data_IF_335744327782
#
_entry.id   IF_335744327782
#
_cell.length_a   1.000
_cell.length_b   1.000
_cell.length_c   1.000
_cell.angle_alpha   90.00
_cell.angle_beta   90.00
_cell.angle_gamma   90.00
#
_symmetry.space_group_name_H-M   'P 1'
#
loop_
_entity.id
_entity.type
_entity.pdbx_description
1 polymer ?
#
# COMPACT_ATOMS: atom_id res chain seq x y z
N UNK A 1 -71.93 16.12 55.76
CA UNK A 1 -70.34 17.09 54.86
C UNK A 1 -69.83 15.58 53.92
N UNK A 2 -69.53 15.08 53.15
CA UNK A 2 -68.58 14.03 52.25
C UNK A 2 -67.66 14.94 51.91
N UNK A 3 -66.67 14.64 51.89
CA UNK A 3 -65.27 15.37 51.58
C UNK A 3 -65.01 13.49 50.91
N UNK A 4 -64.94 14.30 48.80
CA UNK A 4 -64.20 13.83 47.78
C UNK A 4 -63.02 14.02 47.87
N UNK A 5 -62.20 12.64 47.82
CA UNK A 5 -60.67 13.00 47.58
C UNK A 5 -60.19 12.82 46.43
N UNK A 6 -59.87 13.79 45.83
CA UNK A 6 -59.38 13.50 44.44
C UNK A 6 -58.24 13.11 44.18
N UNK A 7 -58.17 11.91 43.93
CA UNK A 7 -56.86 11.11 43.75
C UNK A 7 -56.20 11.69 42.30
N UNK A 8 -54.75 12.25 41.85
CA UNK A 8 -54.07 12.49 41.03
C UNK A 8 -52.73 11.42 40.72
N UNK A 9 -53.63 10.97 39.57
CA UNK A 9 -52.24 9.79 39.18
C UNK A 9 -51.55 10.61 37.75
N UNK A 10 -50.34 10.89 38.21
CA UNK A 10 -49.14 11.13 37.58
C UNK A 10 -48.39 10.11 36.71
N UNK A 11 -49.38 10.08 35.66
CA UNK A 11 -48.09 9.35 34.40
C UNK A 11 -47.36 9.89 33.74
N UNK A 12 -46.50 9.79 34.89
CA UNK A 12 -44.82 9.96 33.86
C UNK A 12 -44.28 9.41 32.89
N UNK A 13 -44.82 9.68 31.65
CA UNK A 13 -44.02 9.14 30.32
C UNK A 13 -42.68 9.35 30.18
N UNK A 14 -41.99 7.71 30.10
CA UNK A 14 -40.29 7.82 29.72
C UNK A 14 -40.55 7.87 28.42
N UNK A 15 -39.98 9.24 27.88
CA UNK A 15 -39.34 9.27 26.61
C UNK A 15 -37.82 8.35 26.58
N UNK A 16 -38.12 7.25 26.27
CA UNK A 16 -37.06 6.28 25.62
C UNK A 16 -36.41 7.06 24.38
N UNK A 17 -35.23 7.78 24.67
CA UNK A 17 -34.45 8.76 23.32
C UNK A 17 -33.80 7.36 22.94
N UNK A 18 -34.49 6.51 22.00
CA UNK A 18 -32.98 5.63 21.15
C UNK A 18 -32.05 6.32 20.33
N UNK A 19 -30.86 6.36 20.90
CA UNK A 19 -29.56 7.33 20.68
C UNK A 19 -29.31 6.14 19.18
N UNK A 20 -30.29 6.02 17.77
CA UNK A 20 -29.85 5.61 16.54
C UNK A 20 -28.64 6.19 16.38
N UNK A 21 -27.09 5.21 16.68
CA UNK A 21 -26.39 4.99 16.28
C UNK A 21 -26.39 5.21 14.69
N UNK A 22 -25.99 6.36 13.82
CA UNK A 22 -25.96 6.81 12.47
C UNK A 22 -24.95 5.39 11.90
N UNK A 23 -25.14 4.12 11.69
CA UNK A 23 -24.44 3.62 10.96
C UNK A 23 -23.93 4.85 9.63
N UNK A 24 -22.71 5.16 9.71
CA UNK A 24 -22.17 6.10 8.91
C UNK A 24 -22.43 5.26 7.40
N UNK A 25 -23.08 5.79 6.75
CA UNK A 25 -23.23 5.06 4.79
C UNK A 25 -21.89 5.17 4.75
N UNK A 26 -21.49 3.58 4.02
CA UNK A 26 -20.05 3.70 3.40
C UNK A 26 -19.62 4.43 2.34
N UNK A 27 -18.66 4.87 2.60
CA UNK A 27 -18.32 6.23 1.61
C UNK A 27 -17.91 5.21 0.31
N UNK A 28 -18.26 5.80 -0.81
CA UNK A 28 -18.42 5.10 -2.13
C UNK A 28 -17.61 6.21 -3.07
N UNK A 29 -16.71 5.87 -3.59
CA UNK A 29 -15.33 6.58 -4.35
C UNK A 29 -15.51 5.87 -5.87
N UNK A 30 -15.62 6.40 -6.94
CA UNK A 30 -15.42 6.62 -7.98
C UNK A 30 -14.57 5.16 -8.72
N UNK A 31 -14.27 4.57 -9.49
CA UNK A 31 -13.82 3.93 -9.98
C UNK A 31 -12.35 4.41 -10.10
N UNK A 32 -12.02 5.45 -10.38
CA UNK A 32 -10.29 6.02 -10.33
C UNK A 32 -10.28 6.81 -9.10
N UNK A 33 -10.98 6.73 -8.33
CA UNK A 33 -10.84 7.03 -6.72
C UNK A 33 -11.44 8.49 -6.67
N UNK A 34 -12.51 8.38 -7.31
CA UNK A 34 -13.34 9.88 -7.65
C UNK A 34 -14.00 10.47 -6.13
N UNK A 35 -13.72 11.65 -6.10
CA UNK A 35 -14.14 11.82 -4.43
C UNK A 35 -13.70 11.46 -3.10
N UNK A 36 -12.24 10.44 -3.33
CA UNK A 36 -11.40 10.63 -2.05
C UNK A 36 -10.24 11.52 -1.84
N UNK A 37 -10.15 12.28 -1.06
CA UNK A 37 -9.29 13.48 -0.77
C UNK A 37 -7.98 12.88 -0.24
N UNK A 38 -7.35 13.30 -1.06
CA UNK A 38 -5.90 13.23 -1.97
C UNK A 38 -5.19 14.84 -0.99
N UNK A 39 -4.33 14.74 -0.11
CA UNK A 39 -3.63 15.57 0.99
C UNK A 39 -2.79 16.77 -0.35
N UNK A 40 -2.28 15.90 -1.06
CA UNK A 40 -1.54 16.72 -1.90
C UNK A 40 -2.57 16.88 -3.40
N UNK A 41 -1.88 17.87 -4.22
CA UNK A 41 -2.28 17.64 -6.02
C UNK A 41 -2.22 16.79 -6.83
N UNK A 42 -3.19 16.13 -7.46
CA UNK A 42 -2.90 15.02 -8.13
C UNK A 42 -3.04 15.61 -9.58
N UNK A 43 -2.04 14.96 -10.08
CA UNK A 43 -1.76 15.26 -11.84
C UNK A 43 -1.99 13.92 -12.37
N UNK A 44 -1.97 14.02 -14.04
CA UNK A 44 -1.80 12.76 -14.67
C UNK A 44 -1.58 12.47 -15.74
N UNK A 45 -0.01 11.65 -15.54
CA UNK A 45 0.09 11.71 -17.32
C UNK A 45 0.00 10.28 -17.75
N UNK A 46 -0.37 11.27 -19.38
CA UNK A 46 -1.19 10.53 -19.93
C UNK A 46 -0.16 9.32 -21.42
N UNK A 47 0.02 8.20 -21.57
CA UNK A 47 0.63 7.82 -22.46
C UNK A 47 -0.01 6.74 -22.97
N UNK A 48 1.01 6.13 -23.65
CA UNK A 48 0.10 4.53 -24.62
C UNK A 48 0.77 3.46 -23.92
N UNK A 49 0.23 2.20 -23.63
CA UNK A 49 0.80 0.99 -22.86
C UNK A 49 0.26 0.08 -23.46
N UNK A 50 0.68 -0.62 -24.06
CA UNK A 50 0.05 -2.06 -24.66
C UNK A 50 -1.02 -1.77 -25.94
N UNK A 51 -1.10 -0.93 -26.56
CA UNK A 51 -1.62 -0.42 -27.93
C UNK A 51 -2.80 0.29 -27.30
N UNK A 52 -3.14 0.61 -25.64
CA UNK A 52 -3.93 1.47 -25.01
C UNK A 52 -3.86 2.78 -24.71
N UNK A 53 -4.44 4.15 -24.85
CA UNK A 53 -4.33 5.22 -24.06
C UNK A 53 -4.72 5.06 -22.30
N UNK A 54 -4.02 5.33 -21.35
CA UNK A 54 -4.06 4.91 -20.29
C UNK A 54 -2.91 6.37 -19.96
N UNK A 55 -3.49 6.94 -18.46
CA UNK A 55 -3.08 7.30 -17.52
C UNK A 55 -2.94 7.17 -16.09
N UNK A 56 -1.12 7.75 -15.61
CA UNK A 56 -0.92 7.40 -14.40
C UNK A 56 -1.24 8.67 -13.40
N UNK A 57 -1.87 8.15 -12.41
CA UNK A 57 -2.10 9.50 -11.07
C UNK A 57 -0.96 10.01 -10.83
N UNK A 58 -0.41 10.57 -10.40
CA UNK A 58 0.79 11.29 -9.52
C UNK A 58 0.58 12.81 -8.69
N UNK A 59 1.44 12.45 -7.43
CA UNK A 59 1.47 13.85 -7.01
C UNK A 59 3.50 13.68 -7.01
N UNK A 60 3.66 15.38 -7.07
CA UNK A 60 4.84 15.45 -7.69
C UNK A 60 5.06 17.32 -6.73
N UNK A 61 5.65 17.11 -5.47
CA UNK A 61 5.79 18.00 -4.15
C UNK A 61 6.60 18.29 -4.02
N UNK A 62 7.24 19.57 -4.53
CA UNK A 62 8.80 20.36 -4.42
C UNK A 62 9.18 20.34 -3.24
N UNK A 63 10.03 20.38 -2.77
CA UNK A 63 10.74 21.02 -1.04
C UNK A 63 10.49 22.19 -0.57
N UNK A 64 9.57 21.92 0.48
CA UNK A 64 9.54 23.25 1.40
C UNK A 64 10.48 23.78 2.00
N UNK A 65 11.27 22.64 2.98
CA UNK A 65 12.40 23.51 3.63
C UNK A 65 14.02 23.77 1.97
N UNK A 66 15.00 24.08 2.98
CA UNK A 66 15.78 24.15 1.94
C UNK A 66 16.32 22.88 0.47
N UNK A 67 15.89 23.30 -0.78
CA UNK A 67 15.94 22.33 -1.97
C UNK A 67 17.56 21.70 -1.17
N UNK A 68 17.63 20.42 -1.15
CA UNK A 68 19.19 19.70 -1.25
C UNK A 68 19.30 18.70 -2.98
N UNK A 69 18.42 19.01 -3.81
CA UNK A 69 18.72 18.65 -5.75
C UNK A 69 18.33 17.22 -5.43
N UNK A 70 17.87 16.48 -4.59
CA UNK A 70 17.79 15.08 -4.46
C UNK A 70 16.23 14.51 -4.53
N UNK A 71 15.66 13.72 -5.68
CA UNK A 71 14.32 13.27 -5.83
C UNK A 71 13.97 11.93 -5.07
N UNK A 72 12.94 11.95 -4.00
CA UNK A 72 12.70 10.50 -3.69
C UNK A 72 11.30 10.45 -4.56
N UNK A 73 11.32 9.02 -5.10
CA UNK A 73 10.00 8.88 -5.45
C UNK A 73 9.44 7.00 -4.85
N UNK A 74 8.13 7.64 -4.19
CA UNK A 74 7.45 6.33 -3.29
C UNK A 74 6.67 5.69 -3.97
N UNK A 75 6.70 4.36 -4.08
CA UNK A 75 5.78 3.60 -4.51
C UNK A 75 5.13 2.69 -3.56
N UNK A 76 3.82 2.65 -3.41
CA UNK A 76 2.90 2.05 -2.45
C UNK A 76 2.52 0.44 -2.88
N UNK A 77 1.85 0.14 -1.55
CA UNK A 77 1.42 -1.26 -1.79
C UNK A 77 0.56 -1.39 -2.66
N UNK A 78 -0.05 -2.85 -2.58
CA UNK A 78 -1.40 -3.50 -3.56
C UNK A 78 -2.51 -2.48 -2.55
N UNK A 79 -2.83 -2.81 -1.55
CA UNK A 79 -4.17 -2.35 -0.87
C UNK A 79 -3.53 -0.67 -0.62
N UNK A 80 -2.86 -0.37 -1.01
CA UNK A 80 -2.86 1.49 -0.85
C UNK A 80 -2.52 2.10 -2.39
N UNK A 81 -2.36 3.95 -1.57
CA UNK A 81 -2.44 4.64 -3.15
C UNK A 81 -1.20 5.08 -2.51
N UNK A 82 -0.63 5.88 -3.66
CA UNK A 82 0.28 7.23 -3.26
C UNK A 82 -0.33 7.96 -1.88
N UNK A 83 -1.47 8.46 -2.02
CA UNK A 83 -1.84 8.76 -0.55
C UNK A 83 -1.94 8.50 0.54
N UNK A 84 -1.42 7.37 0.71
CA UNK A 84 -0.73 6.66 2.13
C UNK A 84 0.77 7.25 2.72
N UNK A 85 1.58 7.56 1.84
CA UNK A 85 2.75 8.41 1.73
C UNK A 85 2.54 9.77 2.10
N UNK A 86 1.22 10.40 2.53
CA UNK A 86 0.97 11.69 2.68
C UNK A 86 2.00 12.22 3.47
N UNK A 87 1.95 11.75 4.96
CA UNK A 87 3.01 11.79 5.85
C UNK A 87 3.97 12.03 5.63
N UNK A 88 4.80 10.63 5.12
CA UNK A 88 6.32 10.27 4.54
C UNK A 88 6.63 11.83 3.38
N UNK A 89 5.75 12.18 2.83
CA UNK A 89 6.02 13.32 1.53
C UNK A 89 5.92 14.76 2.50
N UNK A 90 5.51 14.86 3.57
CA UNK A 90 5.39 15.96 4.28
C UNK A 90 6.66 16.24 4.54
N UNK A 91 7.46 15.29 5.41
CA UNK A 91 9.15 15.30 6.18
C UNK A 91 9.63 15.00 5.36
N UNK A 92 9.61 14.17 4.20
CA UNK A 92 10.75 14.21 2.86
C UNK A 92 10.72 15.84 2.54
N UNK A 93 9.94 16.34 2.08
CA UNK A 93 9.93 17.56 1.30
C UNK A 93 10.32 19.13 2.59
N UNK A 94 10.07 18.79 3.87
CA UNK A 94 10.22 19.52 4.89
C UNK A 94 11.98 19.35 4.88
N UNK A 95 12.63 17.85 4.90
CA UNK A 95 14.05 17.93 4.26
C UNK A 95 14.55 18.04 3.59
N UNK A 96 14.28 18.80 2.48
CA UNK A 96 14.71 19.78 1.19
C UNK A 96 14.59 18.74 0.30
N UNK A 97 13.76 17.59 0.05
CA UNK A 97 13.49 16.32 -0.94
C UNK A 97 12.22 16.43 -2.14
N UNK A 98 12.61 16.84 -3.29
CA UNK A 98 11.29 16.83 -4.10
C UNK A 98 10.52 15.30 -4.42
N UNK A 99 9.50 15.04 -3.83
CA UNK A 99 8.79 14.00 -3.71
C UNK A 99 7.73 13.28 -4.93
N UNK A 100 7.90 12.62 -5.16
CA UNK A 100 6.94 11.93 -6.20
C UNK A 100 6.47 10.73 -5.99
N UNK A 101 5.26 10.66 -5.78
CA UNK A 101 4.26 9.64 -5.56
C UNK A 101 3.13 9.45 -6.95
N UNK A 102 3.57 8.04 -7.20
CA UNK A 102 2.66 7.56 -8.41
C UNK A 102 1.93 6.84 -7.86
N UNK A 103 0.07 6.78 -8.17
CA UNK A 103 -0.67 5.39 -8.39
C UNK A 103 -0.07 4.67 -10.04
N UNK A 104 0.45 3.15 -9.91
CA UNK A 104 0.98 2.71 -10.44
C UNK A 104 -0.52 2.09 -11.57
N UNK A 105 -0.57 1.51 -12.61
CA UNK A 105 -1.82 1.29 -13.82
C UNK A 105 -2.49 0.14 -12.62
N UNK A 106 -3.89 0.11 -12.65
CA UNK A 106 -4.33 -0.53 -12.13
C UNK A 106 -4.87 0.03 -10.99
N UNK A 107 -4.40 0.58 -10.26
CA UNK A 107 -4.29 0.94 -8.89
C UNK A 107 -5.09 2.70 -9.01
N UNK A 108 -6.19 2.99 -8.25
CA UNK A 108 -6.48 3.85 -7.34
C UNK A 108 -6.81 5.34 -8.33
N UNK A 109 -6.03 6.65 -8.92
CA UNK A 109 -5.84 7.11 -9.61
C UNK A 109 -5.49 7.23 -11.16
N UNK A 110 -5.52 5.87 -11.58
CA UNK A 110 -4.60 5.37 -12.40
C UNK A 110 -5.80 4.79 -13.18
N UNK A 111 -5.82 4.53 -14.39
CA UNK A 111 -6.50 3.75 -15.62
C UNK A 111 -6.59 2.15 -14.84
N UNK A 112 -7.90 1.94 -15.12
CA UNK A 112 -8.05 0.79 -14.52
C UNK A 112 -8.58 -0.64 -16.25
N UNK A 113 -7.20 -0.51 -16.91
CA UNK A 113 -7.34 -1.43 -17.86
C UNK A 113 -8.21 -2.69 -18.31
N UNK A 114 -9.15 -3.36 -18.88
CA UNK A 114 -9.92 -4.26 -18.70
C UNK A 114 -8.97 -5.51 -19.48
N UNK A 115 -8.22 -5.07 -20.23
CA UNK A 115 -7.07 -5.91 -21.37
C UNK A 115 -5.72 -5.55 -21.03
N UNK A 116 -5.21 -5.80 -19.73
CA UNK A 116 -3.73 -5.28 -19.68
C UNK A 116 -2.44 -6.96 -18.45
N UNK A 117 -1.48 -7.40 -19.25
CA UNK A 117 -0.43 -8.26 -19.07
C UNK A 117 -0.02 -7.57 -17.84
N UNK A 118 -0.16 -7.49 -16.55
CA UNK A 118 0.68 -7.11 -15.53
C UNK A 118 1.93 -7.71 -15.74
N UNK A 119 3.05 -6.62 -15.54
CA UNK A 119 3.77 -7.17 -14.80
C UNK A 119 5.18 -6.24 -14.59
N UNK A 120 6.07 -6.47 -13.33
CA UNK A 120 6.47 -6.02 -12.53
C UNK A 120 7.07 -5.04 -13.39
N UNK A 121 8.12 -5.23 -14.43
CA UNK A 121 8.47 -4.77 -15.61
C UNK A 121 7.83 -3.90 -16.58
N UNK A 122 7.00 -4.11 -16.22
CA UNK A 122 5.49 -3.46 -17.55
C UNK A 122 5.91 -1.97 -16.58
N UNK A 123 5.23 -2.12 -14.96
CA UNK A 123 4.77 -1.27 -14.35
C UNK A 123 6.53 -0.32 -13.92
N UNK A 124 7.58 -1.21 -14.16
CA UNK A 124 8.66 0.01 -14.01
C UNK A 124 9.13 0.54 -15.28
N UNK A 125 8.83 0.45 -16.72
CA UNK A 125 8.76 0.71 -17.35
C UNK A 125 7.88 2.34 -17.98
N UNK A 126 6.52 1.82 -16.98
CA UNK A 126 5.58 2.81 -16.86
C UNK A 126 6.03 4.11 -16.11
N UNK A 127 6.71 4.09 -14.84
CA UNK A 127 7.19 4.41 -13.54
C UNK A 127 8.17 5.17 -14.42
N UNK A 128 9.04 4.77 -14.88
CA UNK A 128 10.17 5.39 -15.58
C UNK A 128 9.94 6.76 -17.00
N UNK A 129 8.50 5.93 -17.66
CA UNK A 129 8.13 6.94 -18.85
C UNK A 129 7.76 8.65 -17.96
N UNK A 130 7.08 8.23 -16.41
CA UNK A 130 6.60 9.25 -15.71
C UNK A 130 7.59 10.29 -15.39
N UNK A 131 8.59 9.48 -14.73
CA UNK A 131 10.00 10.23 -14.50
C UNK A 131 11.01 10.68 -15.12
N UNK A 132 10.93 10.75 -16.81
CA UNK A 132 11.29 11.25 -17.52
C UNK A 132 10.84 12.31 -18.07
N UNK A 133 9.14 12.12 -17.88
CA UNK A 133 8.08 13.82 -17.96
C UNK A 133 8.15 14.62 -17.25
N UNK A 134 8.81 14.25 -16.04
CA UNK A 134 8.88 15.18 -15.07
C UNK A 134 10.64 15.53 -14.82
N UNK A 135 10.81 15.35 -15.81
CA UNK A 135 12.52 15.50 -15.86
C UNK A 135 13.41 15.37 -14.52
N UNK A 136 13.13 13.64 -14.48
CA UNK A 136 13.65 12.97 -13.08
C UNK A 136 14.64 12.16 -13.97
N UNK A 137 16.08 12.54 -13.89
CA UNK A 137 17.09 11.41 -14.51
C UNK A 137 17.77 10.33 -13.25
N UNK A 138 18.07 10.40 -11.94
CA UNK A 138 17.95 10.03 -10.76
C UNK A 138 17.20 10.12 -9.20
N UNK A 139 16.91 9.00 -8.81
CA UNK A 139 16.23 9.40 -7.88
C UNK A 139 16.42 8.82 -6.65
N UNK A 140 16.02 8.26 -5.56
CA UNK A 140 16.03 7.55 -4.28
C UNK A 140 14.40 6.75 -4.42
N UNK A 141 14.28 6.03 -4.53
CA UNK A 141 13.22 5.02 -4.32
C UNK A 141 12.27 4.29 -2.85
N UNK A 142 11.91 4.29 -2.83
CA UNK A 142 10.94 4.19 -1.73
C UNK A 142 10.02 3.37 -1.41
N UNK A 143 9.78 1.66 -1.73
CA UNK A 143 8.92 0.82 -2.12
C UNK A 143 8.10 0.08 -1.06
N UNK A 144 7.16 -0.01 -0.54
CA UNK A 144 6.12 -0.93 0.41
C UNK A 144 5.36 -1.68 0.00
N UNK A 145 6.03 -3.06 0.48
CA UNK A 145 5.06 -4.02 0.24
C UNK A 145 5.34 -4.36 -1.25
N UNK A 146 4.06 -4.44 -2.20
CA UNK A 146 4.50 -5.07 -3.66
C UNK A 146 5.49 -3.56 -4.67
N UNK A 147 4.67 -2.19 -3.65
CA UNK A 147 5.85 -1.10 -4.14
C UNK A 147 7.42 -1.25 -4.05
N UNK A 148 7.51 -2.33 -3.05
CA UNK A 148 9.33 -2.79 -2.83
C UNK A 148 9.38 -3.82 -3.94
N UNK A 149 8.70 -4.97 -4.48
CA UNK A 149 8.82 -5.39 -5.74
C UNK A 149 9.35 -4.43 -6.67
N UNK A 150 8.32 -3.53 -6.99
CA UNK A 150 8.18 -3.14 -8.38
C UNK A 150 10.02 -2.01 -8.01
N UNK A 151 9.98 -1.44 -7.30
CA UNK A 151 11.49 -0.33 -6.78
C UNK A 151 12.64 -1.21 -7.14
N UNK A 152 12.67 -2.63 -7.01
CA UNK A 152 13.11 -3.82 -7.16
C UNK A 152 13.71 -3.95 -8.29
N UNK A 153 12.14 -4.15 -8.96
CA UNK A 153 12.54 -4.31 -10.54
C UNK A 153 12.95 -3.41 -11.69
N UNK A 154 12.49 -1.75 -10.57
CA UNK A 154 12.93 -0.73 -11.31
C UNK A 154 14.81 -0.66 -11.32
N UNK A 155 15.39 -0.93 -10.17
CA UNK A 155 16.63 -1.17 -9.87
C UNK A 155 17.87 -1.71 -10.46
N UNK A 156 16.96 -3.04 -10.84
CA UNK A 156 17.69 -3.73 -11.84
C UNK A 156 17.49 -3.53 -12.96
N UNK A 157 16.46 -2.95 -13.49
CA UNK A 157 16.46 -2.41 -14.88
C UNK A 157 16.88 -1.27 -15.50
N UNK A 158 17.22 -0.10 -14.17
CA UNK A 158 17.59 0.93 -14.21
C UNK A 158 18.43 1.31 -13.29
N UNK A 159 19.57 0.76 -13.21
CA UNK A 159 20.25 1.08 -12.06
C UNK A 159 21.04 2.37 -11.99
N UNK A 160 21.16 3.01 -13.00
CA UNK A 160 21.80 4.63 -13.32
C UNK A 160 20.92 5.48 -12.55
N UNK A 161 19.43 5.00 -12.79
CA UNK A 161 18.84 5.75 -12.23
C UNK A 161 18.04 5.74 -11.14
N UNK A 162 18.92 5.12 -10.49
CA UNK A 162 18.73 4.72 -8.66
C UNK A 162 19.96 5.35 -8.03
N UNK A 163 19.93 6.33 -6.93
CA UNK A 163 20.94 6.58 -6.21
C UNK A 163 20.93 5.52 -4.87
N UNK A 164 19.40 4.99 -4.21
CA UNK A 164 19.78 4.71 -3.47
C UNK A 164 18.00 3.34 -3.42
N UNK A 165 18.17 2.01 -2.82
CA UNK A 165 16.81 1.57 -2.56
C UNK A 165 16.25 1.50 -1.11
N UNK A 166 14.81 1.77 -1.22
CA UNK A 166 14.69 2.01 0.20
C UNK A 166 13.27 0.80 0.26
N UNK A 167 13.60 -0.52 0.93
CA UNK A 167 12.32 -1.34 0.68
C UNK A 167 11.84 -1.04 2.30
N UNK A 168 10.48 -0.82 2.22
CA UNK A 168 9.98 -1.10 3.87
C UNK A 168 8.64 -1.94 3.45
N UNK A 169 8.86 -3.22 4.28
CA UNK A 169 8.28 -4.58 4.23
C UNK A 169 8.16 -5.06 2.96
N UNK A 170 8.91 -4.81 2.26
CA UNK A 170 8.30 -5.85 1.04
C UNK A 170 7.84 -7.02 1.06
N UNK A 171 6.92 -7.27 0.31
CA UNK A 171 6.25 -8.83 -0.25
C UNK A 171 7.43 -9.43 -1.21
N UNK A 172 7.79 -10.61 -1.46
CA UNK A 172 8.82 -11.18 -2.00
C UNK A 172 9.87 -11.33 -1.72
N UNK A 173 10.45 -11.17 -0.68
CA UNK A 173 11.02 -11.48 0.03
C UNK A 173 11.33 -13.58 0.30
N UNK A 174 10.20 -13.89 0.02
CA UNK A 174 10.17 -15.16 -0.30
C UNK A 174 8.94 -15.71 -1.38
N UNK A 175 9.00 -17.07 -1.95
CA UNK A 175 8.75 -17.37 -3.13
C UNK A 175 8.05 -18.44 -2.85
N UNK A 176 6.26 -17.83 -2.41
CA UNK A 176 5.54 -18.48 -1.96
C UNK A 176 5.67 -19.90 -2.71
N UNK A 177 5.42 -20.06 -4.38
CA UNK A 177 5.08 -21.24 -5.08
C UNK A 177 6.24 -22.37 -4.52
N UNK A 178 7.29 -21.63 -4.42
CA UNK A 178 8.46 -22.85 -3.85
C UNK A 178 8.45 -23.36 -2.46
N UNK A 179 7.70 -22.82 -1.87
CA UNK A 179 7.36 -23.60 -0.81
C UNK A 179 6.03 -23.93 0.01
N UNK A 180 5.45 -24.35 -1.42
CA UNK A 180 3.98 -24.98 -1.43
C UNK A 180 2.89 -24.64 -1.27
N UNK A 181 2.60 -22.99 -1.27
CA UNK A 181 1.56 -22.38 -1.31
C UNK A 181 0.69 -22.90 -2.78
N UNK A 182 -0.56 -23.15 -2.52
CA UNK A 182 -1.09 -23.32 -4.29
C UNK A 182 -1.48 -22.22 -5.06
N UNK A 183 -1.57 -22.31 -6.28
CA UNK A 183 -1.71 -21.63 -6.82
C UNK A 183 -3.12 -21.19 -7.25
N UNK A 184 -3.61 -19.61 -7.25
CA UNK A 184 -5.09 -19.26 -8.03
C UNK A 184 -4.95 -19.10 -9.14
N UNK A 185 -6.19 -19.68 -10.35
CA UNK A 185 -6.63 -18.55 -11.18
C UNK A 185 -6.50 -17.05 -11.35
N UNK A 186 -6.58 -16.59 -12.38
CA UNK A 186 -6.99 -14.66 -12.01
C UNK A 186 -8.91 -15.12 -11.38
N UNK A 187 -9.34 -15.82 -12.28
CA UNK A 187 -10.61 -15.44 -11.83
C UNK A 187 -11.13 -16.19 -10.36
N UNK A 188 -10.32 -16.84 -9.81
CA UNK A 188 -10.11 -17.02 -8.28
C UNK A 188 -9.88 -15.63 -7.20
N UNK A 189 -8.77 -15.21 -7.93
CA UNK A 189 -8.13 -14.05 -7.54
C UNK A 189 -9.87 -12.83 -7.71
N UNK A 190 -9.95 -12.96 -9.14
CA UNK A 190 -11.39 -12.01 -9.05
C UNK A 190 -12.93 -12.39 -8.40
N UNK A 191 -13.30 -13.20 -8.16
CA UNK A 191 -14.11 -14.14 -7.39
C UNK A 191 -13.75 -13.15 -5.44
N UNK A 192 -12.84 -13.58 -5.20
CA UNK A 192 -11.91 -13.40 -3.73
C UNK A 192 -12.38 -11.93 -3.91
N UNK A 193 -11.69 -11.15 -4.95
CA UNK A 193 -11.60 -9.29 -4.62
C UNK A 193 -13.17 -8.62 -4.77
N UNK A 194 -13.98 -9.44 -5.74
CA UNK A 194 -15.41 -9.27 -5.71
C UNK A 194 -16.66 -8.97 -4.32
N UNK A 195 -15.72 -10.14 -3.28
CA UNK A 195 -16.28 -10.02 -1.83
C UNK A 195 -15.58 -9.25 -0.80
N UNK A 196 -14.91 -8.81 -1.38
CA UNK A 196 -13.76 -7.28 -0.30
C UNK A 196 -14.87 -6.61 0.18
N UNK A 197 -14.71 -6.54 1.56
CA UNK A 197 -15.57 -5.76 2.31
C UNK A 197 -14.60 -4.77 3.41
N UNK A 198 -15.78 -3.68 3.83
CA UNK A 198 -15.05 -3.00 4.59
C UNK A 198 -14.78 -3.39 6.13
N UNK A 199 -15.35 -4.60 7.00
CA UNK A 199 -14.83 -5.23 7.57
C UNK A 199 -13.53 -6.75 7.43
N UNK A 200 -13.94 -6.56 6.34
CA UNK A 200 -12.97 -7.73 6.18
C UNK A 200 -11.60 -7.14 5.61
N UNK A 201 -11.58 -6.32 5.34
CA UNK A 201 -10.21 -5.29 5.11
C UNK A 201 -9.54 -4.55 6.61
N UNK A 202 -10.68 -4.05 7.24
CA UNK A 202 -10.10 -3.73 8.52
C UNK A 202 -9.74 -5.04 9.41
N UNK A 203 -10.24 -6.02 9.03
CA UNK A 203 -9.17 -7.29 9.86
C UNK A 203 -8.51 -7.79 9.35
N UNK A 204 -8.30 -7.53 8.59
CA UNK A 204 -7.06 -7.61 7.66
C UNK A 204 -6.05 -7.06 8.25
N UNK A 205 -6.24 -5.64 8.01
CA UNK A 205 -5.07 -4.45 8.50
C UNK A 205 -4.84 -4.78 9.54
N UNK A 206 -5.99 -4.62 10.91
CA UNK A 206 -5.51 -4.50 12.01
C UNK A 206 -4.77 -5.76 12.59
N UNK A 207 -4.65 -6.99 11.92
CA UNK A 207 -3.49 -8.23 12.43
C UNK A 207 -2.53 -8.46 11.71
N UNK A 208 -2.45 -7.84 10.20
CA UNK A 208 -1.23 -7.86 9.16
C UNK A 208 -0.32 -6.82 9.53
N UNK A 209 -1.03 -5.55 9.28
CA UNK A 209 -0.50 -4.76 8.91
C UNK A 209 -0.24 -3.48 9.65
N UNK A 210 -0.97 -3.67 11.27
CA UNK A 210 -0.83 -3.42 12.36
C UNK A 210 -0.56 -3.71 13.74
N UNK A 211 -0.03 -4.85 13.28
CA UNK A 211 0.55 -6.17 14.67
C UNK A 211 -0.48 -6.38 15.53
N UNK A 212 -2.02 -6.18 14.97
CA UNK A 212 -3.29 -6.35 16.42
C UNK A 212 -3.62 -5.02 17.06
N UNK A 213 -3.12 -4.21 16.34
CA UNK A 213 -3.68 -2.29 17.20
C UNK A 213 -4.19 -1.98 16.04
N UNK A 214 -5.06 -1.24 16.53
CA UNK A 214 -5.68 0.12 15.94
C UNK A 214 -6.08 1.15 16.22
N UNK A 215 -6.31 1.82 15.68
CA UNK A 215 -5.96 3.45 15.64
C UNK A 215 -7.44 4.08 14.74
N UNK A 216 -7.89 5.05 15.23
CA UNK A 216 -8.80 5.44 14.82
C UNK A 216 -8.50 6.22 12.98
N UNK A 217 -7.26 6.82 13.50
CA UNK A 217 -6.81 7.23 11.84
C UNK A 217 -6.50 6.32 10.71
N UNK A 218 -6.54 4.57 11.30
CA UNK A 218 -6.18 4.11 9.96
C UNK A 218 -7.47 3.80 9.13
N UNK A 219 -8.73 4.24 9.94
CA UNK A 219 -10.00 3.85 9.65
C UNK A 219 -10.46 4.73 8.18
N UNK A 220 -9.20 5.58 7.94
CA UNK A 220 -9.30 6.28 5.95
C UNK A 220 -8.99 5.60 5.24
N UNK A 221 -7.97 4.20 5.60
CA UNK A 221 -7.11 3.71 4.91
C UNK A 221 -8.37 2.23 4.24
N UNK A 222 -9.26 2.19 5.51
CA UNK A 222 -10.53 1.47 5.27
C UNK A 222 -11.12 1.40 4.25
N UNK A 223 -11.93 2.88 4.74
CA UNK A 223 -12.61 3.57 3.91
C UNK A 223 -12.45 3.68 2.04
N UNK A 224 -10.67 4.35 1.99
CA UNK A 224 -10.27 4.30 0.98
C UNK A 224 -10.76 2.67 -0.11
N UNK A 225 -10.11 1.71 -0.08
CA UNK A 225 -9.89 0.65 -0.39
C UNK A 225 -11.41 -0.10 -0.03
N UNK A 226 -12.21 -0.29 0.77
CA UNK A 226 -13.63 -0.69 0.63
C UNK A 226 -14.59 0.41 -0.06
N UNK A 227 -14.20 1.91 0.04
CA UNK A 227 -15.26 2.13 -0.88
C UNK A 227 -14.80 2.79 -2.21
N UNK A 228 -13.52 2.25 -3.05
CA UNK A 228 -13.08 2.11 -4.39
C UNK A 228 -13.56 0.65 -4.72
N UNK A 229 -14.15 -0.32 -4.08
CA UNK A 229 -14.36 -1.76 -4.56
C UNK A 229 -15.65 -1.96 -4.13
N UNK A 230 -16.82 -0.53 -3.56
CA UNK A 230 -18.09 -0.54 -3.63
C UNK A 230 -18.67 0.04 -4.42
N UNK A 231 -17.97 0.66 -5.34
CA UNK A 231 -18.21 2.12 -6.27
C UNK A 231 -18.60 1.54 -7.57
N UNK A 232 -19.25 2.57 -8.41
CA UNK A 232 -19.43 2.29 -9.77
C UNK A 232 -18.49 1.15 -10.70
N UNK A 233 -17.11 1.44 -10.19
CA UNK A 233 -15.85 0.34 -11.00
C UNK A 233 -15.55 -0.91 -10.31
N UNK A 234 -16.56 -1.64 -9.43
CA UNK A 234 -16.41 -2.04 -8.40
C UNK A 234 -15.69 -3.12 -9.24
N UNK A 235 -16.47 -4.13 -10.48
CA UNK A 235 -15.89 -5.11 -11.09
C UNK A 235 -14.61 -4.86 -11.85
N UNK A 236 -14.29 -3.47 -13.05
CA UNK A 236 -13.25 -3.21 -13.10
C UNK A 236 -11.96 -3.41 -11.90
N UNK A 237 -11.97 -2.44 -11.09
CA UNK A 237 -11.26 -2.55 -9.55
C UNK A 237 -10.99 -3.81 -9.30
N UNK A 238 -12.21 -5.07 -9.09
CA UNK A 238 -11.52 -6.24 -8.43
C UNK A 238 -10.96 -6.86 -9.86
N UNK A 239 -11.34 -6.79 -10.85
CA UNK A 239 -10.49 -7.30 -12.24
C UNK A 239 -9.18 -6.83 -12.07
N UNK A 240 -8.84 -5.69 -12.48
CA UNK A 240 -7.60 -5.30 -12.27
C UNK A 240 -6.50 -5.90 -10.84
N UNK A 241 -7.47 -5.82 -10.06
CA UNK A 241 -6.65 -6.29 -8.34
C UNK A 241 -6.62 -7.77 -8.43
N UNK A 242 -7.29 -8.72 -9.54
CA UNK A 242 -7.05 -10.07 -9.91
C UNK A 242 -5.45 -10.53 -10.31
N UNK A 243 -5.69 -9.65 -11.96
CA UNK A 243 -4.53 -9.93 -12.31
C UNK A 243 -2.76 -8.89 -11.62
N UNK A 244 -3.17 -8.33 -11.16
CA UNK A 244 -2.16 -7.76 -10.29
C UNK A 244 -1.63 -8.87 -8.79
N UNK A 245 -2.64 -9.27 -8.38
CA UNK A 245 -2.74 -10.34 -7.22
C UNK A 245 -1.76 -11.75 -8.23
N UNK A 246 -2.16 -12.16 -9.22
CA UNK A 246 -1.51 -12.75 -10.01
C UNK A 246 0.20 -12.80 -10.52
N UNK A 247 0.13 -11.14 -10.86
CA UNK A 247 1.74 -10.60 -11.16
C UNK A 247 2.44 -11.09 -9.89
N UNK A 248 1.83 -10.40 -9.12
CA UNK A 248 2.57 -10.88 -7.45
C UNK A 248 3.27 -11.84 -7.37
N UNK A 249 2.23 -13.28 -7.57
CA UNK A 249 2.25 -14.50 -6.91
C UNK A 249 3.25 -15.13 -8.09
N UNK A 250 3.19 -14.99 -9.37
CA UNK A 250 3.92 -15.48 -10.41
C UNK A 250 5.34 -15.10 -10.72
N UNK A 251 5.65 -13.52 -10.21
CA UNK A 251 6.36 -12.91 -10.56
C UNK A 251 7.75 -12.79 -9.03
N UNK A 252 7.78 -13.50 -8.28
CA UNK A 252 9.11 -13.05 -7.23
C UNK A 252 10.09 -12.58 -7.86
N UNK A 253 10.76 -11.47 -6.91
CA UNK A 253 12.10 -10.75 -6.86
C UNK A 253 13.07 -11.31 -6.20
N UNK A 254 13.18 -12.45 -4.94
CA UNK A 254 13.66 -12.64 -4.44
C UNK A 254 14.89 -13.57 -5.01
N UNK A 255 14.88 -13.94 -6.23
CA UNK A 255 15.79 -14.63 -6.95
C UNK A 255 17.22 -13.84 -7.72
N UNK A 256 17.13 -12.56 -7.56
CA UNK A 256 17.87 -11.07 -8.13
C UNK A 256 17.79 -10.27 -7.63
N UNK A 257 17.97 -10.32 -5.77
CA UNK A 257 18.88 -9.39 -5.40
C UNK A 257 19.79 -9.57 -5.07
N UNK A 258 20.87 -10.60 -5.61
CA UNK A 258 22.37 -10.71 -5.97
C UNK A 258 22.68 -9.85 -6.63
N UNK A 259 21.70 -9.21 -7.80
CA UNK A 259 22.50 -8.79 -8.87
C UNK A 259 22.26 -7.12 -8.55
N UNK A 260 21.60 -6.54 -7.53
CA UNK A 260 21.11 -5.41 -7.29
C UNK A 260 22.43 -4.46 -6.88
N UNK A 261 22.91 -3.60 -7.73
CA UNK A 261 24.25 -2.33 -7.85
C UNK A 261 24.35 -1.68 -7.45
N UNK A 262 22.81 -0.86 -6.46
CA UNK A 262 22.45 0.18 -5.68
C UNK A 262 22.54 -0.33 -4.23
N UNK A 263 23.17 1.26 -3.38
CA UNK A 263 22.83 0.72 -2.11
C UNK A 263 21.76 0.65 -1.54
N UNK A 264 20.83 -0.83 -0.81
CA UNK A 264 19.94 -1.35 -1.06
C UNK A 264 19.32 -1.28 0.86
N UNK A 265 18.85 -0.48 1.21
CA UNK A 265 17.74 -0.90 2.53
C UNK A 265 16.84 -1.15 2.73
N UNK A 266 16.68 -2.38 3.73
CA UNK A 266 15.77 -3.14 4.09
C UNK A 266 14.89 -2.65 5.50
N UNK A 267 13.68 -1.80 5.14
CA UNK A 267 13.11 -1.53 6.53
C UNK A 267 12.12 -2.59 7.02
N UNK A 268 12.27 -3.33 8.48
CA UNK A 268 11.28 -4.17 8.31
C UNK A 268 10.46 -4.17 9.87
N UNK A 269 9.29 -4.29 9.82
CA UNK A 269 8.36 -4.26 10.91
C UNK A 269 8.41 -5.82 11.24
N UNK A 270 8.93 -6.38 12.22
CA UNK A 270 9.32 -7.86 12.73
C UNK A 270 8.26 -8.68 12.99
N UNK A 271 6.64 -8.01 13.26
CA UNK A 271 5.66 -8.67 13.62
C UNK A 271 5.34 -8.73 12.06
N UNK A 272 5.45 -8.33 11.14
CA UNK A 272 4.79 -8.53 9.96
C UNK A 272 4.71 -10.18 9.29
N UNK A 273 3.53 -10.54 9.27
CA UNK A 273 2.95 -12.12 8.58
C UNK A 273 2.23 -12.21 6.97
N UNK A 274 2.79 -10.94 6.35
CA UNK A 274 2.17 -11.04 4.58
C UNK A 274 2.63 -12.11 4.62
N UNK A 275 1.78 -12.83 3.52
CA UNK A 275 2.17 -14.07 2.83
C UNK A 275 0.97 -14.19 1.90
N UNK A 276 1.27 -14.09 0.52
CA UNK A 276 -0.14 -14.09 -0.65
C UNK A 276 -0.37 -15.52 -1.05
N UNK A 277 -1.73 -15.88 -0.71
CA UNK A 277 -2.16 -17.12 -0.56
C UNK A 277 -2.25 -18.21 0.93
N UNK A 278 -1.57 -17.30 1.73
CA UNK A 278 -1.54 -17.95 3.37
C UNK A 278 -3.24 -18.60 3.17
N UNK A 279 -4.00 -17.99 2.62
CA UNK A 279 -5.54 -18.35 3.38
C UNK A 279 -5.88 -19.78 3.23
N UNK A 280 -5.17 -20.12 1.70
CA UNK A 280 -5.54 -21.52 1.27
C UNK A 280 -4.43 -22.60 1.24
N UNK A 281 -3.26 -22.07 2.22
CA UNK A 281 -2.43 -22.85 2.65
C UNK A 281 -2.61 -23.81 3.54
N UNK A 282 -1.79 -24.92 3.44
CA UNK A 282 -1.74 -25.99 4.43
C UNK A 282 -1.11 -25.52 5.75
N UNK A 283 -1.18 -26.22 6.72
CA UNK A 283 -0.99 -25.99 7.94
C UNK A 283 0.66 -25.80 7.87
N UNK A 284 1.43 -27.04 7.58
CA UNK A 284 3.06 -27.45 7.22
C UNK A 284 3.03 -26.30 6.57
N UNK A 285 2.37 -25.26 5.69
CA UNK A 285 3.12 -24.30 4.69
C UNK A 285 3.04 -23.23 5.49
N UNK A 286 1.85 -22.79 6.04
CA UNK A 286 1.56 -21.72 6.93
C UNK A 286 2.64 -21.10 8.07
N UNK A 287 3.22 -22.35 8.83
CA UNK A 287 4.17 -22.25 9.70
C UNK A 287 5.74 -21.76 9.26
N UNK A 288 5.64 -21.68 7.87
CA UNK A 288 7.15 -21.92 7.13
C UNK A 288 7.27 -20.28 6.50
N UNK A 289 6.01 -19.46 5.98
CA UNK A 289 5.60 -18.38 5.21
C UNK A 289 5.68 -16.84 5.88
N UNK A 290 5.60 -15.72 5.29
CA UNK A 290 5.49 -14.61 6.59
C UNK A 290 6.37 -14.43 7.45
N UNK A 291 7.68 -15.36 7.58
CA UNK A 291 8.20 -14.76 8.98
C UNK A 291 9.39 -14.03 8.12
N UNK A 292 8.78 -12.32 8.63
CA UNK A 292 9.32 -11.70 8.19
C UNK A 292 10.74 -11.22 9.33
N UNK A 293 10.37 -11.60 10.73
CA UNK A 293 11.81 -11.56 11.70
C UNK A 293 12.45 -12.41 11.36
N UNK A 294 12.73 -13.28 10.63
CA UNK A 294 13.45 -14.07 9.68
C UNK A 294 14.17 -13.61 8.36
N UNK A 295 13.50 -13.43 7.59
CA UNK A 295 13.53 -13.57 5.99
C UNK A 295 14.70 -11.88 6.04
N UNK A 296 14.53 -11.05 6.70
CA UNK A 296 15.05 -10.16 6.67
C UNK A 296 16.53 -10.50 6.91
N UNK A 297 16.93 -11.03 7.66
CA UNK A 297 18.14 -11.45 8.19
C UNK A 297 19.10 -12.60 7.10
N UNK A 298 17.74 -13.12 6.82
CA UNK A 298 17.88 -14.14 5.45
C UNK A 298 18.75 -13.31 4.17
N UNK A 299 17.60 -12.35 4.02
CA UNK A 299 17.77 -12.05 2.24
C UNK A 299 18.69 -10.62 2.51
N UNK A 300 18.96 -10.30 3.55
CA UNK A 300 19.93 -9.03 3.64
C UNK A 300 21.39 -9.27 3.02
N UNK A 301 21.65 -11.19 3.49
CA UNK A 301 23.07 -11.74 2.97
C UNK A 301 23.21 -11.52 1.72
N UNK A 302 22.09 -11.91 0.68
CA UNK A 302 22.44 -11.74 -0.56
C UNK A 302 22.28 -10.84 -1.21
N UNK A 303 22.04 -9.55 -0.50
CA UNK A 303 22.29 -7.78 -1.32
C UNK A 303 23.50 -7.67 -1.28
N UNK A 304 24.11 -7.13 -2.14
CA UNK A 304 25.94 -6.82 -2.38
C UNK A 304 25.90 -5.53 -1.35
N UNK A 305 25.12 -4.48 -1.23
CA UNK A 305 25.08 -3.44 -0.67
C UNK A 305 23.81 -3.11 0.35
N UNK A 306 24.12 -4.38 1.06
CA UNK A 306 22.75 -4.47 1.92
C UNK A 306 22.47 -3.63 3.12
N UNK A 307 21.40 -3.25 3.41
CA UNK A 307 21.52 -2.67 5.07
C UNK A 307 20.13 -3.30 5.77
N UNK A 308 20.16 -3.58 6.93
CA UNK A 308 18.50 -4.47 7.57
C UNK A 308 18.50 -3.18 8.73
N UNK A 309 17.29 -2.83 8.75
CA UNK A 309 16.73 -1.98 9.52
C UNK A 309 15.46 -2.69 10.08
N UNK A 310 15.46 -2.66 11.57
CA UNK A 310 14.23 -3.42 12.21
C UNK A 310 13.53 -2.62 13.17
N UNK A 311 12.03 -2.83 12.75
CA UNK A 311 10.92 -2.38 13.66
C UNK A 311 10.72 -3.40 14.99
N UNK A 312 10.89 -3.42 15.91
CA UNK A 312 10.32 -4.54 16.83
C UNK A 312 8.99 -4.12 17.32
N UNK A 313 8.22 -5.08 17.02
CA UNK A 313 7.17 -5.51 16.98
C UNK A 313 5.87 -4.73 16.06
N UNK A 314 6.54 -4.10 15.02
CA UNK A 314 5.47 -3.72 14.20
C UNK A 314 4.75 -4.67 12.97
N UNK A 315 3.83 -4.16 12.44
CA UNK A 315 3.40 -5.01 11.36
C UNK A 315 4.23 -4.36 10.19
N UNK A 316 2.93 -5.03 8.94
CA UNK A 316 3.59 -4.53 7.55
C UNK A 316 3.24 -2.95 7.06
N UNK A 317 2.78 -2.11 8.29
CA UNK A 317 2.78 -1.02 7.81
C UNK A 317 3.61 0.14 8.56
N UNK A 318 4.67 0.13 8.98
CA UNK A 318 5.51 0.84 9.92
C UNK A 318 5.53 2.50 9.40
N UNK A 319 5.19 2.62 8.22
CA UNK A 319 5.13 4.10 8.03
C UNK A 319 3.35 5.21 8.15
N UNK A 320 2.68 4.29 8.53
CA UNK A 320 1.17 4.21 8.92
C UNK A 320 1.43 4.03 10.54
N UNK A 321 1.71 3.15 10.74
CA UNK A 321 1.47 2.37 12.64
C UNK A 321 2.27 3.47 13.05
N UNK A 322 3.42 4.15 12.91
CA UNK A 322 4.44 4.79 13.90
C UNK A 322 4.69 5.72 12.89
N UNK A 323 4.08 6.96 12.64
CA UNK A 323 5.07 7.84 11.52
C UNK A 323 6.26 8.61 12.16
N UNK A 324 6.39 8.78 13.41
CA UNK A 324 7.48 9.67 14.13
C UNK A 324 8.31 8.83 14.15
N UNK A 325 8.64 7.57 14.68
CA UNK A 325 9.63 6.59 14.97
C UNK A 325 9.68 6.29 13.27
N UNK A 326 9.10 6.07 12.31
CA UNK A 326 9.71 5.40 10.64
C UNK A 326 10.08 6.77 10.20
N UNK A 327 9.73 7.89 10.53
CA UNK A 327 10.14 9.03 9.85
C UNK A 327 11.76 9.45 10.25
N UNK A 328 11.90 8.89 11.17
CA UNK A 328 13.20 9.74 12.03
C UNK A 328 14.20 9.11 11.36
N UNK A 329 13.97 7.34 11.85
CA UNK A 329 14.87 6.44 10.99
C UNK A 329 15.10 6.50 9.59
N UNK A 330 13.79 6.76 8.65
CA UNK A 330 13.93 6.99 7.50
C UNK A 330 15.09 8.17 6.92
N UNK A 331 15.01 9.30 7.77
CA UNK A 331 15.76 10.40 7.77
C UNK A 331 17.45 10.43 7.72
N UNK A 332 17.59 9.71 8.84
CA UNK A 332 18.71 8.95 9.08
C UNK A 332 19.61 8.24 8.32
N UNK A 333 18.72 7.01 7.54
CA UNK A 333 18.88 6.71 6.50
C UNK A 333 19.05 7.38 5.32
N UNK A 334 18.63 8.25 4.87
CA UNK A 334 18.95 9.06 3.43
C UNK A 334 20.21 10.35 3.99
N UNK A 335 20.48 10.30 4.93
CA UNK A 335 21.99 11.15 5.26
C UNK A 335 23.06 10.59 4.51
N UNK A 336 23.31 10.74 3.95
CA UNK A 336 24.90 10.01 3.02
C UNK A 336 25.96 10.63 4.13
#
# INVERSE_FOLDING_TARGET
MRYVIYLFLAVQFLVVTSIANAEGTAKVYGGELEGFPYHYTVGHFKFVSQGQDLQMGYMDVPAKGKPNGRTVVVMHGKNFCGATWESTISVLTEAGFRVIASDQVGFCTSTKPANYQYSFQQLAFNTMALLKHLGVSRSILIGHSTGGMLATRFALMYPEAVEKLVMVNPIGLEDWKALGVPSRTVDQWYERELKLSADGVRKYEKSVYYGGRWKPEFERWVDMLAGLNQGPGHKLVAWNSALIYDMIFTQPVVYEFPLLKVPTTLMLGDADTTAIGSDIASPEVKVKIGRYKLLGKEVIKTIPQGRLIEFPGYGHAPQIEDPAMFHKTLLENLKL
#
